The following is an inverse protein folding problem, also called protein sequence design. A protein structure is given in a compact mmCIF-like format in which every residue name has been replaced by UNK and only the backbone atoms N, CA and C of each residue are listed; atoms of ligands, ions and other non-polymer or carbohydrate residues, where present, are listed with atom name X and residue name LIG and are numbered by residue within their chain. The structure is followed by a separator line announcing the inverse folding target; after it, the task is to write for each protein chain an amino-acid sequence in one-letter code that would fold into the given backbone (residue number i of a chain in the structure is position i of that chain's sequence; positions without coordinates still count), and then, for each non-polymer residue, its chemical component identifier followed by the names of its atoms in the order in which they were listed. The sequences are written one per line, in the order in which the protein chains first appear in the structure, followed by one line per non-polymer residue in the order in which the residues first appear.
data_IF_816489982301
#
_entry.id   IF_816489982301
#
_cell.length_a   1.000
_cell.length_b   1.000
_cell.length_c   1.000
_cell.angle_alpha   90.00
_cell.angle_beta   90.00
_cell.angle_gamma   90.00
#
_symmetry.space_group_name_H-M   'P 1'
#
loop_
_entity.id
_entity.type
_entity.pdbx_description
1 polymer ?
#
# COMPACT_ATOMS: atom_id res chain seq x y z
N UNK A 1 -2.31 -21.34 -11.17
CA UNK A 1 -0.50 -21.28 -11.13
C UNK A 1 -0.30 -20.11 -10.25
N UNK A 2 0.52 -20.63 -9.00
CA UNK A 2 1.36 -19.33 -8.33
C UNK A 2 2.07 -18.49 -8.91
N UNK A 3 1.81 -17.37 -8.84
CA UNK A 3 2.81 -16.33 -9.17
C UNK A 3 3.86 -16.25 -7.97
N UNK A 4 5.04 -16.34 -8.02
CA UNK A 4 5.74 -16.16 -7.04
C UNK A 4 6.36 -14.95 -6.64
N UNK A 5 5.92 -14.38 -5.88
CA UNK A 5 6.44 -12.69 -5.40
C UNK A 5 8.22 -13.41 -4.61
N UNK A 6 8.84 -12.21 -5.66
CA UNK A 6 10.32 -12.03 -4.92
C UNK A 6 9.96 -10.47 -4.13
N UNK A 7 11.13 -10.84 -3.37
CA UNK A 7 11.61 -9.63 -2.45
C UNK A 7 12.91 -8.84 -3.40
N UNK A 8 12.66 -7.75 -3.70
CA UNK A 8 14.03 -7.09 -4.06
C UNK A 8 14.93 -6.48 -3.11
N UNK A 9 16.42 -6.50 -3.57
CA UNK A 9 17.15 -5.94 -2.46
C UNK A 9 18.23 -4.59 -3.54
N UNK A 10 18.16 -3.52 -3.01
CA UNK A 10 19.18 -2.86 -3.12
C UNK A 10 20.02 -2.11 -3.84
N UNK A 11 19.81 -1.20 -4.51
CA UNK A 11 19.86 0.65 -4.80
C UNK A 11 19.12 1.70 -4.93
N UNK A 12 19.06 2.41 -4.22
CA UNK A 12 18.15 3.78 -3.79
C UNK A 12 18.18 4.51 -4.31
N UNK A 13 17.57 4.14 -5.48
CA UNK A 13 16.57 5.07 -6.44
C UNK A 13 15.21 5.04 -5.68
N UNK A 14 15.12 6.60 -5.20
CA UNK A 14 13.62 6.65 -4.32
C UNK A 14 13.09 6.63 -5.39
N UNK A 15 12.18 5.27 -5.36
CA UNK A 15 11.07 5.41 -6.60
C UNK A 15 9.75 5.91 -6.03
N UNK A 16 9.41 7.14 -6.74
CA UNK A 16 8.14 7.75 -6.59
C UNK A 16 6.53 7.48 -6.22
N UNK A 17 6.72 7.54 -4.81
CA UNK A 17 5.22 6.33 -4.57
C UNK A 17 4.40 7.46 -4.99
N UNK A 18 3.05 7.51 -5.32
CA UNK A 18 2.12 7.81 -5.62
C UNK A 18 0.47 7.16 -5.06
N UNK A 19 0.30 7.78 -4.21
CA UNK A 19 -1.12 7.48 -3.38
C UNK A 19 -1.87 7.31 -4.48
N UNK A 20 -3.04 6.74 -4.58
CA UNK A 20 -3.77 6.10 -5.99
C UNK A 20 -5.24 5.78 -5.21
N UNK A 21 -5.49 5.56 -3.98
CA UNK A 21 -6.72 5.50 -3.08
C UNK A 21 -6.86 5.34 -1.54
N UNK A 22 -8.06 5.49 -1.27
CA UNK A 22 -7.71 5.32 0.26
C UNK A 22 -9.29 4.35 0.88
N UNK A 23 -8.95 3.92 1.35
CA UNK A 23 -10.02 2.72 2.08
C UNK A 23 -10.00 3.48 3.64
N UNK A 24 -11.39 3.59 4.27
CA UNK A 24 -11.82 4.05 5.42
C UNK A 24 -12.07 3.12 6.43
N UNK A 25 -11.96 2.96 7.51
CA UNK A 25 -12.45 2.60 8.82
C UNK A 25 -12.14 1.37 9.10
N UNK A 26 -11.42 0.78 8.42
CA UNK A 26 -10.63 -0.72 8.52
C UNK A 26 -10.20 -0.79 9.80
N UNK A 27 -10.37 -2.13 10.46
CA UNK A 27 -9.63 -2.10 11.48
C UNK A 27 -7.90 -2.98 11.66
N UNK A 28 -6.81 -2.92 12.29
CA UNK A 28 -5.99 -3.52 12.12
C UNK A 28 -5.59 -4.81 12.17
N UNK A 29 -6.57 -5.75 12.63
CA UNK A 29 -7.15 -7.10 12.81
C UNK A 29 -7.50 -7.72 11.54
N UNK A 30 -8.64 -6.93 10.94
CA UNK A 30 -9.35 -7.54 9.86
C UNK A 30 -8.18 -7.15 8.51
N UNK A 31 -7.49 -6.11 8.59
CA UNK A 31 -6.70 -6.27 7.39
C UNK A 31 -5.27 -7.26 7.38
N UNK A 32 -4.91 -7.76 8.71
CA UNK A 32 -3.57 -8.42 9.19
C UNK A 32 -4.65 -10.22 8.21
N UNK A 33 -5.71 -10.05 9.10
CA UNK A 33 -6.22 -11.33 8.77
C UNK A 33 -6.30 -11.89 7.00
N UNK A 34 -6.62 -10.60 6.57
CA UNK A 34 -6.31 -10.54 4.92
C UNK A 34 -5.21 -10.53 4.32
N UNK A 35 -4.61 -9.84 4.66
CA UNK A 35 -3.11 -9.33 3.81
C UNK A 35 -1.62 -10.81 4.37
N UNK A 36 -2.41 -11.22 5.53
CA UNK A 36 -1.14 -11.57 6.72
C UNK A 36 -0.20 -10.16 7.50
N UNK A 37 0.61 -10.95 8.02
CA UNK A 37 1.46 -9.60 8.90
C UNK A 37 2.32 -9.07 7.98
N UNK A 38 2.15 -7.34 8.27
CA UNK A 38 2.86 -6.54 7.67
C UNK A 38 4.11 -6.55 7.77
N UNK A 39 4.96 -6.57 6.50
CA UNK A 39 6.59 -6.46 6.21
C UNK A 39 7.53 -4.93 7.18
N UNK A 40 6.86 -4.37 7.76
CA UNK A 40 7.05 -3.36 8.27
C UNK A 40 6.17 -2.69 9.09
N UNK A 41 6.50 -2.00 10.21
CA UNK A 41 5.77 -1.29 11.42
C UNK A 41 6.88 -0.18 11.57
N UNK A 42 5.52 1.12 11.10
CA UNK A 42 6.45 2.95 11.87
C UNK A 42 5.74 3.03 13.07
N UNK A 43 6.42 2.79 14.33
CA UNK A 43 5.72 3.38 15.65
C UNK A 43 6.03 4.97 16.09
N UNK A 44 7.18 5.25 14.91
CA UNK A 44 7.79 6.55 15.71
C UNK A 44 6.57 7.41 14.94
N UNK A 45 5.73 8.24 16.12
CA UNK A 45 4.79 9.35 15.70
C UNK A 45 5.31 10.17 14.81
N UNK A 46 6.68 10.94 14.61
CA UNK A 46 6.91 11.89 13.99
C UNK A 46 7.84 11.48 12.28
N UNK A 47 7.38 10.16 12.32
CA UNK A 47 7.20 9.35 11.25
C UNK A 47 6.22 8.99 10.33
N UNK A 48 5.41 9.12 10.91
CA UNK A 48 4.17 8.99 10.88
C UNK A 48 3.22 9.54 10.61
N UNK A 49 1.66 9.58 10.25
CA UNK A 49 0.55 10.30 10.39
C UNK A 49 0.49 10.97 12.12
N UNK A 50 1.17 10.36 13.06
CA UNK A 50 0.46 10.69 14.39
C UNK A 50 0.75 9.22 14.92
N UNK A 51 0.91 8.08 14.64
CA UNK A 51 1.31 6.75 15.24
C UNK A 51 1.41 5.83 14.74
N UNK A 52 0.55 4.43 14.99
CA UNK A 52 1.22 2.89 13.74
C UNK A 52 1.04 3.19 12.67
N UNK A 53 1.93 2.99 11.75
CA UNK A 53 1.49 2.27 10.07
C UNK A 53 2.24 1.46 9.98
N UNK A 54 1.15 0.38 9.74
CA UNK A 54 1.58 -1.23 9.33
C UNK A 54 1.86 -1.15 8.15
N UNK A 55 2.84 -1.36 6.99
CA UNK A 55 2.96 -1.50 5.89
C UNK A 55 3.25 -3.13 5.35
N UNK A 56 2.35 -3.43 4.16
CA UNK A 56 2.67 -4.41 2.92
C UNK A 56 3.37 -3.80 1.56
N UNK A 57 3.80 -4.81 0.77
CA UNK A 57 4.57 -4.35 -0.27
C UNK A 57 4.05 -5.71 -1.20
N UNK A 58 4.07 -5.27 -2.81
CA UNK A 58 4.04 -6.39 -3.60
C UNK A 58 4.64 -5.97 -4.90
N UNK A 59 5.15 -6.82 -5.70
CA UNK A 59 5.43 -6.44 -7.36
C UNK A 59 3.72 -7.13 -8.58
N UNK A 60 3.64 -5.79 -9.26
CA UNK A 60 2.81 -5.86 -10.09
C UNK A 60 3.50 -6.99 -11.15
N UNK A 61 2.88 -7.35 -12.05
CA UNK A 61 3.05 -8.67 -13.33
C UNK A 61 3.90 -7.58 -13.82
N UNK A 62 4.12 -6.22 -13.97
CA UNK A 62 4.63 -5.60 -15.39
C UNK A 62 6.37 -4.83 -14.27
N UNK A 63 6.43 -5.41 -13.10
CA UNK A 63 7.33 -4.96 -12.11
C UNK A 63 7.58 -3.90 -11.55
N UNK A 64 5.80 -3.39 -11.30
CA UNK A 64 5.73 -1.69 -10.44
C UNK A 64 5.39 -2.82 -9.45
N UNK A 65 6.05 -1.34 -8.06
CA UNK A 65 6.10 -1.41 -6.69
C UNK A 65 4.29 -1.25 -6.26
N UNK A 66 3.66 -2.15 -5.23
CA UNK A 66 2.57 -1.47 -4.43
C UNK A 66 2.82 -1.52 -3.08
N UNK A 67 2.50 -0.23 -2.99
CA UNK A 67 2.31 -0.70 -1.13
C UNK A 67 1.27 -0.17 -0.55
N UNK A 68 0.96 -1.14 0.45
CA UNK A 68 -1.27 -0.81 1.32
C UNK A 68 -0.16 -0.59 2.59
N UNK A 69 -0.87 0.63 3.30
CA UNK A 69 -0.09 1.58 4.21
C UNK A 69 -1.62 1.42 5.78
N UNK A 70 -1.78 0.93 6.13
CA UNK A 70 -2.28 1.07 7.48
C UNK A 70 -2.27 2.00 8.11
N UNK A 71 -2.93 3.50 8.83
CA UNK A 71 -2.49 4.31 9.74
C UNK A 71 -3.36 4.04 10.58
N UNK A 72 -2.93 2.88 11.47
CA UNK A 72 -3.52 2.50 12.74
C UNK A 72 -4.68 3.51 13.31
N UNK A 73 -4.04 4.75 14.00
CA UNK A 73 -5.08 5.30 14.73
C UNK A 73 -6.37 6.13 13.83
N UNK A 74 -6.04 6.17 12.69
CA UNK A 74 -7.20 6.50 11.54
C UNK A 74 -7.78 6.06 11.31
N UNK A 75 -7.53 4.30 11.03
CA UNK A 75 -8.61 3.25 10.15
C UNK A 75 -8.49 3.34 8.72
N UNK A 76 -7.53 4.24 8.02
CA UNK A 76 -7.31 4.89 6.85
C UNK A 76 -6.31 3.64 6.24
N UNK A 77 -6.39 3.10 5.56
CA UNK A 77 -5.86 2.46 4.38
C UNK A 77 -5.13 2.88 3.25
N UNK A 78 -4.10 3.51 3.26
CA UNK A 78 -4.02 4.30 1.64
C UNK A 78 -2.83 3.22 1.11
N UNK A 79 -3.00 3.62 -0.10
CA UNK A 79 -2.73 2.43 -1.75
C UNK A 79 -1.69 3.40 -2.56
N UNK A 80 -0.61 2.67 -2.51
CA UNK A 80 0.57 3.47 -3.31
C UNK A 80 0.85 2.88 -4.14
N UNK A 81 1.21 3.01 -5.84
CA UNK A 81 1.88 2.32 -6.12
C UNK A 81 3.46 3.47 -7.30
N UNK A 82 4.46 2.72 -7.55
CA UNK A 82 5.51 3.04 -8.08
C UNK A 82 5.46 4.07 -9.53
N UNK A 83 4.40 3.52 -10.35
CA UNK A 83 4.10 3.63 -11.39
C UNK A 83 2.44 4.35 -11.31
N UNK A 84 1.88 5.09 -11.65
CA UNK A 84 0.64 5.36 -12.45
C UNK A 84 -0.11 4.87 -13.26
N UNK A 85 0.12 4.00 -14.11
CA UNK A 85 -0.73 3.64 -15.27
C UNK A 85 -1.80 2.37 -14.92
N UNK A 86 -3.01 2.89 -15.41
CA UNK A 86 -4.13 2.31 -15.04
C UNK A 86 -3.99 0.99 -14.61
N UNK A 87 -3.54 0.24 -15.56
CA UNK A 87 -3.33 -0.68 -14.77
C UNK A 87 -2.28 -1.75 -13.49
N UNK A 88 -1.48 -0.90 -12.99
CA UNK A 88 -0.98 -0.66 -12.16
C UNK A 88 -1.69 -0.42 -10.71
N UNK A 89 -2.54 0.74 -11.37
CA UNK A 89 -3.70 1.15 -9.53
C UNK A 89 -4.40 -0.09 -9.89
N UNK A 90 -5.29 -0.44 -10.80
CA UNK A 90 -6.42 -1.36 -10.46
C UNK A 90 -5.48 -2.59 -10.61
N UNK A 91 -4.50 -3.52 -10.34
CA UNK A 91 -3.82 -4.39 -9.48
C UNK A 91 -4.19 -4.11 -7.98
N UNK A 92 -3.31 -2.55 -7.57
CA UNK A 92 -3.01 -2.63 -6.58
C UNK A 92 -4.57 -2.33 -5.85
N UNK A 93 -5.34 -2.05 -6.27
CA UNK A 93 -6.82 -1.73 -6.09
C UNK A 93 -7.41 -3.03 -5.41
N UNK A 94 -6.86 -4.15 -6.35
CA UNK A 94 -7.25 -5.46 -6.71
C UNK A 94 -6.78 -5.92 -5.19
N UNK A 95 -5.98 -6.06 -4.41
CA UNK A 95 -5.16 -6.36 -3.38
C UNK A 95 -6.18 -6.62 -2.24
N UNK A 96 -6.84 -5.32 -1.90
CA UNK A 96 -8.20 -4.79 -1.41
C UNK A 96 -9.06 -5.51 -1.29
N UNK A 97 -9.79 -6.11 -2.38
CA UNK A 97 -11.01 -6.84 -2.94
C UNK A 97 -11.36 -7.63 -1.66
N UNK A 98 -12.39 -7.67 -1.06
CA UNK A 98 -13.67 -7.42 -1.39
C UNK A 98 -13.93 -5.74 -1.18
N UNK A 99 -13.13 -5.10 -0.25
CA UNK A 99 -13.49 -3.54 0.40
C UNK A 99 -13.20 -2.85 -1.35
N UNK A 100 -14.19 -1.87 -0.89
CA UNK A 100 -14.74 -0.58 -1.80
C UNK A 100 -13.24 0.47 -1.49
N UNK A 101 -11.96 0.37 -2.20
CA UNK A 101 -11.17 2.16 -2.25
C UNK A 101 -11.66 2.82 -2.94
N UNK A 102 -11.75 4.01 -2.55
CA UNK A 102 -11.89 5.66 -2.86
C UNK A 102 -10.77 5.68 -3.85
N UNK A 103 -10.82 5.59 -4.82
CA UNK A 103 -9.64 5.88 -6.29
C UNK A 103 -9.94 7.39 -6.53
N UNK A 104 -8.72 7.70 -6.17
CA UNK A 104 -8.21 9.39 -6.61
C UNK A 104 -8.74 9.51 -8.04
N UNK A 105 -8.99 10.69 -8.40
CA UNK A 105 -9.24 11.22 -9.44
C UNK A 105 -7.79 11.07 -10.27
N UNK A 106 -6.81 11.82 -9.50
CA UNK A 106 -5.43 12.17 -9.67
C UNK A 106 -4.78 11.23 -8.18
N UNK A 107 -3.39 10.54 -8.73
CA UNK A 107 -2.34 10.28 -8.21
C UNK A 107 -1.80 11.20 -7.44
N UNK A 108 -1.86 11.11 -5.93
CA UNK A 108 -0.90 12.01 -5.62
C UNK A 108 0.75 11.55 -4.77
N UNK A 109 1.55 12.42 -5.48
CA UNK A 109 2.90 11.79 -5.45
C UNK A 109 3.55 12.46 -4.29
N UNK A 110 3.53 10.84 -3.58
CA UNK A 110 4.38 11.32 -1.58
C UNK A 110 5.82 11.82 -2.00
N UNK A 111 6.07 13.21 -1.68
CA UNK A 111 7.29 13.79 -1.66
C UNK A 111 8.31 13.01 -0.19
#
# INVERSE_FOLDING_TARGET
MASALRAISGEALTLPLWEVGLLRGLVRSDLRSQLGEPAYVETDTHRTYGGDEDWWFYATSTGASIAICLRVPYRDVAVYVSDPAPATIDEALAVLRPHEVERYEQPFLRR
#
